data_IF_371426825906
#
_entry.id   IF_371426825906
#
_cell.length_a   1.000
_cell.length_b   1.000
_cell.length_c   1.000
_cell.angle_alpha   90.00
_cell.angle_beta   90.00
_cell.angle_gamma   90.00
#
_symmetry.space_group_name_H-M   'P 1'
#
loop_
_entity.id
_entity.type
_entity.pdbx_description
1 polymer ?
#
# COMPACT_ATOMS: atom_id res chain seq x y z
N UNK A 1 15.50 2.33 65.55
CA UNK A 1 14.68 3.29 63.94
C UNK A 1 14.83 1.81 63.35
N UNK A 2 13.73 1.40 62.94
CA UNK A 2 13.31 0.11 62.07
C UNK A 2 13.44 0.99 60.65
N UNK A 3 13.80 0.51 59.67
CA UNK A 3 13.80 0.89 58.28
C UNK A 3 12.61 0.70 57.32
N UNK A 4 11.64 1.02 57.17
CA UNK A 4 10.42 0.38 56.39
C UNK A 4 10.38 0.33 55.20
N UNK A 5 10.39 -0.97 54.74
CA UNK A 5 10.67 -1.49 52.81
C UNK A 5 9.29 -1.16 52.46
N UNK A 6 9.05 -0.29 51.70
CA UNK A 6 8.55 -0.30 50.84
C UNK A 6 7.87 -1.40 50.02
N UNK A 7 6.86 -1.59 48.96
CA UNK A 7 6.39 -2.52 48.23
C UNK A 7 6.89 -2.70 46.57
N UNK A 8 7.87 -3.09 46.53
CA UNK A 8 7.65 -3.15 44.88
C UNK A 8 6.91 -3.64 43.94
N UNK A 9 6.18 -2.76 43.35
CA UNK A 9 5.63 -3.08 42.14
C UNK A 9 6.58 -3.78 40.99
N UNK A 10 6.34 -4.98 40.77
CA UNK A 10 6.71 -5.44 39.51
C UNK A 10 6.36 -4.86 38.28
N UNK A 11 6.82 -4.47 37.38
CA UNK A 11 5.69 -4.39 36.06
C UNK A 11 5.58 -5.67 35.47
N UNK A 12 4.23 -5.84 35.55
CA UNK A 12 3.53 -7.36 34.67
C UNK A 12 3.81 -7.00 33.21
N UNK A 13 5.34 -7.82 33.27
CA UNK A 13 5.86 -8.04 31.62
C UNK A 13 4.81 -8.90 30.79
N UNK A 14 4.25 -8.12 29.49
CA UNK A 14 3.40 -8.73 28.84
C UNK A 14 4.42 -9.49 27.75
N UNK A 15 4.60 -11.04 28.02
CA UNK A 15 5.64 -11.68 28.05
C UNK A 15 5.45 -11.79 26.11
N UNK A 16 6.17 -12.69 25.38
CA UNK A 16 6.43 -12.38 24.01
C UNK A 16 5.06 -13.28 23.17
N UNK A 17 4.10 -14.11 24.25
CA UNK A 17 3.31 -14.61 23.65
C UNK A 17 1.90 -13.58 23.21
N UNK A 18 2.04 -12.54 24.31
CA UNK A 18 1.17 -11.35 23.69
C UNK A 18 1.39 -10.68 22.22
N UNK A 19 2.46 -10.59 22.14
CA UNK A 19 2.56 -9.44 20.98
C UNK A 19 2.69 -10.60 19.49
N UNK A 20 2.26 -11.47 19.83
CA UNK A 20 2.17 -12.68 18.33
C UNK A 20 1.15 -12.75 18.41
N UNK A 21 -0.27 -12.38 19.24
CA UNK A 21 -1.62 -13.13 19.28
C UNK A 21 -2.05 -11.82 18.30
N UNK A 22 -1.63 -10.60 18.97
CA UNK A 22 -2.23 -9.59 18.88
C UNK A 22 -1.59 -8.86 17.27
N UNK A 23 -0.92 -9.24 17.08
CA UNK A 23 -0.28 -9.66 15.82
C UNK A 23 -0.97 -10.31 14.51
N UNK A 24 -1.47 -11.42 14.71
CA UNK A 24 -1.79 -12.21 13.91
C UNK A 24 -3.46 -12.10 13.78
N UNK A 25 -4.24 -11.67 15.00
CA UNK A 25 -5.45 -10.63 14.71
C UNK A 25 -5.20 -9.46 13.87
N UNK A 26 -4.13 -8.81 14.14
CA UNK A 26 -4.28 -7.60 12.87
C UNK A 26 -4.55 -8.24 11.59
N UNK A 27 -3.57 -8.66 11.08
CA UNK A 27 -3.32 -9.55 9.56
C UNK A 27 -5.07 -10.14 8.89
N UNK A 28 -5.37 -10.75 9.82
CA UNK A 28 -6.39 -11.67 9.76
C UNK A 28 -7.80 -10.53 9.66
N UNK A 29 -7.98 -9.62 10.75
CA UNK A 29 -8.68 -8.48 10.47
C UNK A 29 -8.84 -7.79 8.80
N UNK A 30 -7.10 -7.18 9.02
CA UNK A 30 -6.93 -6.35 7.61
C UNK A 30 -7.29 -7.45 5.74
N UNK A 31 -7.21 -8.55 5.89
CA UNK A 31 -7.27 -10.01 5.32
C UNK A 31 -8.96 -9.77 4.75
N UNK A 32 -9.45 -9.95 5.72
CA UNK A 32 -10.93 -10.06 5.83
C UNK A 32 -11.73 -8.43 5.08
N UNK A 33 -10.98 -7.63 5.76
CA UNK A 33 -11.78 -6.05 5.47
C UNK A 33 -11.43 -5.94 3.72
N UNK A 34 -10.14 -6.65 3.40
CA UNK A 34 -9.63 -6.30 1.86
C UNK A 34 -10.66 -7.36 1.21
N UNK A 35 -10.67 -8.23 1.62
CA UNK A 35 -11.43 -9.29 0.69
C UNK A 35 -12.88 -8.66 0.45
N UNK A 36 -14.02 -8.21 1.49
CA UNK A 36 -14.89 -7.74 1.74
C UNK A 36 -14.67 -6.08 0.63
N UNK A 37 -14.33 -5.39 0.74
CA UNK A 37 -13.99 -3.84 -0.10
C UNK A 37 -13.10 -4.84 -1.26
N UNK A 38 -12.77 -5.44 -1.78
CA UNK A 38 -12.12 -5.33 -2.94
C UNK A 38 -13.52 -6.88 -3.36
N UNK A 39 -14.27 -6.95 -2.97
CA UNK A 39 -15.36 -8.28 -3.48
C UNK A 39 -14.91 -9.18 -3.99
N UNK A 40 -14.28 -10.33 -3.48
CA UNK A 40 -12.88 -11.05 -3.57
C UNK A 40 -14.17 -12.24 -3.12
N UNK A 41 -14.14 -12.91 -4.01
CA UNK A 41 -14.83 -14.59 -4.02
C UNK A 41 -13.52 -15.82 -3.53
N UNK A 42 -13.42 -16.42 -2.52
CA UNK A 42 -13.23 -17.48 -1.73
C UNK A 42 -12.95 -18.38 -3.34
N UNK A 43 -11.98 -18.82 -3.53
CA UNK A 43 -11.94 -20.16 -4.48
C UNK A 43 -10.77 -21.04 -4.05
N UNK A 44 -10.33 -22.16 -4.83
CA UNK A 44 -9.20 -22.89 -4.85
C UNK A 44 -7.24 -22.29 -4.50
N UNK A 45 -6.94 -22.55 -3.58
CA UNK A 45 -5.49 -22.15 -3.25
C UNK A 45 -4.62 -22.99 -4.86
N UNK A 46 -3.87 -21.79 -5.62
CA UNK A 46 -2.87 -22.57 -6.28
C UNK A 46 -1.85 -23.49 -4.54
N UNK A 47 -1.52 -24.47 -5.79
CA UNK A 47 -0.76 -24.97 -4.45
C UNK A 47 1.19 -24.47 -4.92
N UNK A 48 1.02 -23.59 -6.21
CA UNK A 48 2.11 -23.27 -6.76
C UNK A 48 1.69 -21.70 -7.70
N UNK A 49 2.80 -21.41 -7.19
CA UNK A 49 2.30 -19.58 -7.95
C UNK A 49 3.81 -18.98 -7.95
N UNK A 50 3.64 -18.81 -9.79
CA UNK A 50 4.69 -18.02 -10.22
C UNK A 50 4.35 -16.57 -10.17
N UNK A 51 5.52 -15.49 -9.33
CA UNK A 51 5.67 -14.44 -9.04
C UNK A 51 6.46 -13.56 -9.98
N UNK A 52 5.95 -12.65 -10.51
CA UNK A 52 7.06 -11.52 -11.29
C UNK A 52 6.84 -10.14 -10.48
N UNK A 53 7.93 -9.20 -11.27
CA UNK A 53 7.62 -7.89 -10.64
C UNK A 53 8.00 -6.93 -11.52
N UNK A 54 7.70 -5.98 -11.84
CA UNK A 54 7.94 -5.03 -13.03
C UNK A 54 8.36 -3.57 -12.68
N UNK A 55 9.77 -2.56 -12.40
CA UNK A 55 9.95 -1.82 -12.32
C UNK A 55 11.61 -1.68 -11.36
N UNK A 56 11.93 -0.26 -11.38
CA UNK A 56 12.95 0.07 -10.85
C UNK A 56 13.68 -0.65 -9.66
N UNK A 57 12.86 -1.14 -8.92
CA UNK A 57 13.28 -1.94 -7.60
C UNK A 57 12.41 -3.92 -7.99
N UNK A 58 11.95 -4.01 -9.04
CA UNK A 58 11.89 -5.60 -9.20
C UNK A 58 12.62 -6.28 -9.22
N UNK A 59 13.86 -6.61 -8.98
CA UNK A 59 14.16 -7.81 -8.59
C UNK A 59 14.38 -8.33 -6.85
N UNK A 60 14.88 -7.03 -5.87
CA UNK A 60 14.29 -6.86 -4.83
C UNK A 60 12.87 -6.90 -4.17
N UNK A 61 12.05 -6.39 -4.91
CA UNK A 61 10.65 -7.18 -4.46
C UNK A 61 10.21 -8.22 -4.97
N UNK A 62 10.52 -9.28 -6.12
CA UNK A 62 10.02 -10.48 -6.28
C UNK A 62 10.93 -11.51 -5.45
N UNK A 63 12.07 -10.57 -4.43
CA UNK A 63 12.77 -11.52 -3.80
C UNK A 63 12.47 -11.39 -1.93
N UNK A 64 11.72 -10.88 -1.92
CA UNK A 64 10.93 -9.74 -0.63
C UNK A 64 11.04 -11.03 0.07
N UNK A 65 11.01 -11.61 1.64
CA UNK A 65 11.26 -12.63 2.26
C UNK A 65 9.69 -12.44 2.80
N UNK A 66 9.56 -11.01 3.26
CA UNK A 66 8.07 -10.80 3.93
C UNK A 66 6.69 -11.65 3.33
N UNK A 67 7.62 -11.76 1.57
CA UNK A 67 6.40 -12.58 0.38
C UNK A 67 6.45 -13.85 0.71
N UNK A 68 7.59 -14.50 0.70
CA UNK A 68 7.64 -15.74 1.55
C UNK A 68 6.90 -16.31 2.29
N UNK A 69 7.12 -14.94 3.68
CA UNK A 69 6.32 -15.47 4.93
C UNK A 69 5.01 -15.62 4.71
N UNK A 70 4.23 -14.42 3.77
CA UNK A 70 2.94 -14.37 3.55
C UNK A 70 2.45 -15.65 2.58
N UNK A 71 2.96 -16.08 1.89
CA UNK A 71 2.95 -17.01 0.88
C UNK A 71 2.50 -18.55 1.56
N UNK A 72 3.92 -18.67 2.65
CA UNK A 72 4.08 -19.58 3.19
C UNK A 72 2.80 -20.10 4.23
N UNK A 73 2.61 -18.45 5.01
CA UNK A 73 1.56 -18.70 6.21
C UNK A 73 0.19 -19.09 5.38
N UNK A 74 -0.11 -18.72 3.90
CA UNK A 74 -1.32 -19.08 3.30
C UNK A 74 -1.45 -20.60 3.04
N UNK A 75 0.12 -20.96 2.79
CA UNK A 75 -0.27 -22.65 2.02
C UNK A 75 -0.26 -22.30 0.63
N UNK A 76 0.74 -21.52 0.27
CA UNK A 76 1.19 -21.19 -0.85
C UNK A 76 2.76 -21.55 -1.14
N UNK A 77 3.16 -21.92 -2.46
CA UNK A 77 4.35 -22.30 -2.66
C UNK A 77 5.00 -21.39 -4.11
N UNK A 78 5.72 -20.46 -3.95
CA UNK A 78 6.57 -20.12 -4.93
C UNK A 78 6.91 -20.90 -5.88
N UNK A 79 6.84 -20.85 -6.87
CA UNK A 79 7.23 -21.62 -7.83
C UNK A 79 8.53 -20.71 -8.88
N UNK A 80 7.83 -20.23 -9.01
CA UNK A 80 9.16 -19.03 -10.15
C UNK A 80 9.11 -17.30 -9.30
N UNK A 81 10.13 -16.80 -10.27
CA UNK A 81 10.04 -16.03 -10.06
C UNK A 81 11.02 -15.19 -10.95
N UNK A 82 10.27 -14.30 -11.60
CA UNK A 82 10.69 -13.38 -12.42
C UNK A 82 10.53 -11.83 -12.47
N UNK A 83 11.89 -10.70 -12.59
CA UNK A 83 11.95 -9.79 -12.47
C UNK A 83 12.14 -8.65 -14.26
N UNK A 84 11.39 -8.22 -14.39
CA UNK A 84 11.18 -7.10 -15.88
C UNK A 84 11.52 -5.81 -15.29
N UNK A 85 12.44 -4.66 -16.34
CA UNK A 85 12.63 -3.85 -16.17
C UNK A 85 11.62 -2.87 -15.97
N UNK A 86 10.57 -2.85 -16.84
CA UNK A 86 9.76 -2.38 -17.43
C UNK A 86 8.24 -3.20 -17.49
N UNK A 87 7.21 -2.64 -17.46
CA UNK A 87 5.46 -3.11 -18.09
C UNK A 87 5.43 -3.85 -19.10
N UNK A 88 6.01 -3.42 -20.24
CA UNK A 88 5.88 -4.09 -21.50
C UNK A 88 6.49 -5.65 -21.65
N UNK A 89 8.11 -5.69 -21.02
CA UNK A 89 8.38 -6.77 -20.54
C UNK A 89 7.80 -7.80 -19.51
N UNK A 90 7.07 -7.33 -18.89
CA UNK A 90 6.11 -8.28 -17.98
C UNK A 90 5.00 -9.06 -18.56
N UNK A 91 4.29 -8.02 -19.14
CA UNK A 91 3.00 -8.58 -20.25
C UNK A 91 3.63 -9.42 -21.11
N UNK A 92 4.85 -9.13 -22.05
CA UNK A 92 4.92 -10.32 -23.26
C UNK A 92 5.23 -11.42 -22.11
N UNK A 93 5.65 -11.66 -21.16
CA UNK A 93 5.79 -13.00 -20.05
C UNK A 93 4.52 -13.44 -19.63
N UNK A 94 4.05 -14.31 -19.84
CA UNK A 94 3.20 -15.50 -19.81
C UNK A 94 3.23 -15.99 -18.72
N UNK A 95 4.33 -16.34 -18.33
CA UNK A 95 4.23 -17.09 -17.00
C UNK A 95 4.28 -17.11 -15.46
N UNK A 96 3.16 -15.84 -15.30
CA UNK A 96 3.43 -15.48 -13.91
C UNK A 96 1.57 -15.66 -13.66
N UNK A 97 1.52 -15.76 -12.61
CA UNK A 97 -0.18 -15.91 -11.85
C UNK A 97 -0.29 -14.38 -10.64
N UNK A 98 1.09 -14.06 -10.05
CA UNK A 98 0.76 -12.82 -9.79
C UNK A 98 2.13 -12.26 -9.77
N UNK A 99 2.03 -10.63 -11.11
CA UNK A 99 2.82 -9.93 -10.34
C UNK A 99 2.99 -8.05 -9.47
N UNK A 100 3.99 -8.30 -9.23
CA UNK A 100 4.13 -6.95 -8.42
C UNK A 100 4.57 -5.66 -9.16
N UNK A 101 3.22 -4.28 -9.03
CA UNK A 101 3.87 -3.41 -9.88
C UNK A 101 4.58 -2.28 -8.66
N UNK A 102 5.86 -1.84 -9.09
CA UNK A 102 6.85 -1.19 -8.50
C UNK A 102 7.26 -0.13 -9.12
N UNK A 103 7.84 1.27 -8.75
CA UNK A 103 7.48 2.52 -9.33
C UNK A 103 8.72 2.09 -10.48
N UNK A 104 8.20 2.93 -11.68
CA UNK A 104 7.49 4.17 -11.68
C UNK A 104 5.91 3.72 -12.61
N UNK A 105 5.78 2.07 -13.10
CA UNK A 105 4.34 1.91 -13.73
C UNK A 105 3.36 1.84 -13.17
N UNK A 106 3.00 1.85 -12.03
CA UNK A 106 1.85 1.48 -11.01
C UNK A 106 0.80 2.41 -11.51
N UNK A 107 0.69 3.63 -12.44
CA UNK A 107 -0.26 4.40 -12.81
C UNK A 107 -1.07 3.52 -14.09
N UNK A 108 0.35 3.18 -15.18
CA UNK A 108 0.58 2.96 -16.09
C UNK A 108 -0.48 1.57 -15.94
N UNK A 109 0.02 0.77 -15.34
CA UNK A 109 -0.29 -0.92 -15.21
C UNK A 109 -1.84 -1.26 -15.35
N UNK A 110 -2.90 0.00 -14.32
CA UNK A 110 -4.48 0.47 -14.54
C UNK A 110 -4.61 0.21 -16.36
N UNK A 111 -3.91 0.71 -16.83
CA UNK A 111 -4.84 0.57 -18.77
C UNK A 111 -4.29 -0.64 -18.91
N UNK A 112 -3.70 -1.60 -18.19
CA UNK A 112 -3.18 -2.97 -18.75
C UNK A 112 -4.27 -4.03 -18.77
N UNK A 113 -5.26 -3.69 -17.49
CA UNK A 113 -5.97 -4.67 -16.69
C UNK A 113 -7.41 -5.00 -17.61
N UNK A 114 -7.74 -6.31 -17.72
CA UNK A 114 -9.06 -6.51 -17.99
C UNK A 114 -10.34 -5.90 -17.02
N UNK A 115 -9.66 -6.29 -15.65
CA UNK A 115 -10.49 -5.73 -14.67
C UNK A 115 -10.16 -4.68 -13.60
N UNK A 116 -10.33 -3.62 -12.78
CA UNK A 116 -9.88 -3.13 -12.03
C UNK A 116 -10.43 -3.45 -10.99
N UNK A 117 -9.92 -3.76 -9.59
CA UNK A 117 -10.73 -3.85 -7.82
C UNK A 117 -11.40 -2.25 -7.94
N UNK A 118 -12.16 -2.70 -6.86
CA UNK A 118 -12.82 -1.04 -6.65
C UNK A 118 -11.76 -0.25 -6.12
N UNK A 119 -10.54 -0.33 -5.40
CA UNK A 119 -9.84 0.81 -5.09
C UNK A 119 -8.89 1.30 -6.09
N UNK A 120 -8.96 0.08 -6.83
CA UNK A 120 -7.60 0.50 -8.42
C UNK A 120 -8.59 1.46 -9.18
N UNK A 121 -9.65 1.34 -9.45
CA UNK A 121 -10.41 1.76 -10.34
C UNK A 121 -10.73 3.52 -10.05
N UNK A 122 -10.93 3.32 -8.53
CA UNK A 122 -10.98 4.83 -8.05
C UNK A 122 -9.59 5.66 -8.19
N UNK A 123 -8.25 5.19 -7.86
CA UNK A 123 -7.22 5.83 -7.72
C UNK A 123 -6.53 6.18 -8.78
N UNK A 124 -7.15 4.84 -10.20
CA UNK A 124 -6.08 4.66 -11.33
C UNK A 124 -4.82 4.36 -11.01
N UNK A 125 -4.77 3.50 -9.98
CA UNK A 125 -3.34 2.65 -9.51
C UNK A 125 -3.35 1.23 -9.32
N UNK A 126 -2.49 0.74 -9.31
CA UNK A 126 -2.15 -0.92 -9.60
C UNK A 126 -0.80 -1.14 -9.30
N UNK A 127 -0.88 -1.38 -8.55
CA UNK A 127 0.55 -2.28 -7.24
C UNK A 127 0.58 -3.70 -7.52
N UNK A 128 -0.86 -4.40 -7.82
CA UNK A 128 -1.05 -5.99 -8.26
C UNK A 128 -1.28 -6.30 -9.21
N UNK A 129 -0.83 -7.22 -9.76
CA UNK A 129 -1.65 -7.58 -10.91
C UNK A 129 -2.03 -9.30 -10.72
N UNK A 130 -3.26 -10.07 -10.99
CA UNK A 130 -3.42 -11.29 -11.22
C UNK A 130 -3.95 -11.70 -12.44
N UNK A 131 -3.49 -12.76 -12.88
CA UNK A 131 -3.48 -13.48 -13.98
C UNK A 131 -4.48 -14.78 -14.11
N UNK A 132 -5.35 -14.74 -14.43
CA UNK A 132 -6.33 -15.99 -14.31
C UNK A 132 -7.41 -16.52 -15.46
N UNK A 133 -7.40 -17.26 -15.68
CA UNK A 133 -8.54 -17.60 -17.21
C UNK A 133 -8.37 -16.92 -18.24
N UNK A 134 -6.83 -16.27 -18.40
CA UNK A 134 -6.51 -15.56 -19.90
C UNK A 134 -7.06 -13.86 -19.31
N UNK A 135 -7.42 -13.60 -18.21
CA UNK A 135 -7.87 -12.34 -18.02
C UNK A 135 -6.54 -11.41 -17.03
N UNK A 136 -6.86 -10.20 -17.03
CA UNK A 136 -5.45 -9.86 -15.60
C UNK A 136 -6.74 -8.73 -15.41
N UNK A 137 -6.48 -9.00 -14.15
CA UNK A 137 -6.88 -7.69 -12.86
C UNK A 137 -6.28 -7.46 -12.27
N UNK A 138 -6.05 -5.62 -12.02
CA UNK A 138 -5.32 -4.86 -11.45
C UNK A 138 -6.31 -4.93 -9.98
N UNK A 139 -5.28 -4.61 -9.09
CA UNK A 139 -5.76 -4.42 -7.25
C UNK A 139 -4.61 -3.00 -7.09
N UNK A 140 -5.17 -2.42 -5.78
CA UNK A 140 -4.31 -1.49 -5.03
C UNK A 140 -4.50 -2.07 -3.51
N UNK A 141 -3.28 -2.64 -3.36
CA UNK A 141 -3.25 -3.36 -1.86
C UNK A 141 -2.32 -1.96 -1.01
N UNK A 142 -1.88 -1.11 -1.73
CA UNK A 142 -0.85 -0.31 -0.94
C UNK A 142 -1.88 0.56 -0.15
N UNK A 143 -3.34 0.58 -1.07
CA UNK A 143 -4.54 1.77 -0.10
C UNK A 143 -4.66 1.15 1.04
N UNK A 144 -4.91 -0.27 1.18
CA UNK A 144 -5.48 -0.97 2.37
C UNK A 144 -4.55 -1.27 3.28
N UNK A 145 -3.10 -1.45 2.75
CA UNK A 145 -2.08 -1.81 3.77
C UNK A 145 -1.63 -0.05 4.39
N UNK A 146 -1.79 0.76 3.85
CA UNK A 146 -1.35 2.16 4.75
C UNK A 146 -2.56 2.19 5.71
N UNK A 147 -3.88 2.21 5.35
CA UNK A 147 -5.24 2.40 5.96
C UNK A 147 -5.08 1.94 7.59
N UNK A 148 -4.22 0.49 6.93
CA UNK A 148 -4.39 -0.16 8.41
C UNK A 148 -2.92 -0.07 9.32
N UNK A 149 -1.63 0.28 8.72
CA UNK A 149 -0.66 0.76 9.46
C UNK A 149 -0.91 2.02 10.02
N UNK A 150 -1.37 2.81 9.45
CA UNK A 150 -1.79 4.21 9.81
C UNK A 150 -2.49 3.92 11.14
N UNK A 151 -3.96 3.45 10.70
CA UNK A 151 -4.68 3.18 12.15
C UNK A 151 -3.89 2.61 13.31
N UNK A 152 -2.85 1.69 13.28
CA UNK A 152 -2.10 0.94 14.36
C UNK A 152 -1.11 2.12 14.59
N UNK A 153 -0.73 3.08 13.94
CA UNK A 153 -0.34 4.25 14.45
C UNK A 153 -0.67 4.83 14.70
N UNK A 154 -1.94 5.78 14.93
CA UNK A 154 -2.41 6.37 15.61
C UNK A 154 -3.26 5.90 16.95
N UNK A 155 -3.38 4.44 17.09
CA UNK A 155 -3.95 3.71 18.26
C UNK A 155 -5.67 4.38 18.23
N UNK A 156 -5.84 4.85 19.64
CA UNK A 156 -7.09 5.30 19.94
C UNK A 156 -7.48 6.28 19.70
N UNK A 157 -6.09 7.51 18.85
CA UNK A 157 -6.29 8.86 18.85
C UNK A 157 -7.10 9.00 17.12
N UNK A 158 -7.64 9.79 17.21
CA UNK A 158 -8.00 10.20 15.49
C UNK A 158 -7.65 11.36 15.12
N UNK A 159 -6.64 11.23 13.83
CA UNK A 159 -5.98 12.58 13.41
C UNK A 159 -6.74 13.78 12.84
N UNK A 160 -6.85 15.19 13.32
CA UNK A 160 -7.99 15.92 12.88
C UNK A 160 -6.86 16.93 11.43
N UNK A 161 -5.65 16.40 11.23
CA UNK A 161 -5.03 17.05 10.06
C UNK A 161 -4.11 15.62 10.01
N UNK A 162 -4.20 15.45 8.53
CA UNK A 162 -3.70 14.57 7.43
C UNK A 162 -2.39 14.90 6.76
N UNK A 163 -1.25 14.85 6.64
CA UNK A 163 -0.55 15.75 5.71
C UNK A 163 0.06 14.01 4.80
N UNK A 164 -0.29 14.21 4.11
CA UNK A 164 0.20 13.24 2.61
C UNK A 164 1.65 13.91 1.82
N UNK A 165 2.76 13.68 1.97
CA UNK A 165 3.67 14.15 1.15
C UNK A 165 4.33 13.38 0.24
N UNK A 166 4.25 13.85 -1.14
CA UNK A 166 4.34 13.22 -2.37
C UNK A 166 3.38 13.07 -3.28
N UNK A 167 3.59 13.38 -4.29
CA UNK A 167 2.37 13.13 -5.52
C UNK A 167 2.60 12.01 -6.43
N UNK A 168 3.46 11.22 -6.47
CA UNK A 168 3.01 10.28 -7.52
C UNK A 168 2.32 8.88 -7.06
N UNK A 169 2.35 7.91 -7.75
CA UNK A 169 0.70 6.68 -7.73
C UNK A 169 0.81 6.03 -5.87
N UNK A 170 1.79 6.29 -5.54
CA UNK A 170 1.80 5.50 -3.74
C UNK A 170 0.89 6.76 -2.88
N UNK A 171 1.05 8.38 -3.43
CA UNK A 171 0.62 9.23 -2.60
C UNK A 171 -0.72 9.15 -3.17
N UNK A 172 -1.44 8.94 -4.14
CA UNK A 172 -2.78 8.93 -4.63
C UNK A 172 -3.34 8.13 -3.65
N UNK A 173 -2.47 6.75 -3.71
CA UNK A 173 -3.57 5.05 -3.04
C UNK A 173 -3.75 5.93 -1.30
N UNK A 174 -2.63 6.50 -0.82
CA UNK A 174 -2.78 7.03 0.58
C UNK A 174 -3.62 7.82 1.05
N UNK A 175 -3.71 9.09 -0.10
CA UNK A 175 -4.89 10.14 0.07
C UNK A 175 -5.85 9.13 0.16
N UNK A 176 -6.56 8.87 -0.82
CA UNK A 176 -7.79 8.34 -1.20
C UNK A 176 -7.80 7.39 0.30
N UNK A 177 -6.93 6.18 0.88
CA UNK A 177 -7.06 5.76 2.19
C UNK A 177 -7.31 6.42 3.11
N UNK A 178 -6.37 8.03 2.80
CA UNK A 178 -6.71 8.93 4.38
C UNK A 178 -7.89 9.19 4.44
N UNK A 179 -8.81 9.96 3.25
CA UNK A 179 -9.91 10.62 3.15
C UNK A 179 -11.04 9.35 3.69
N UNK A 180 -10.71 8.28 3.61
CA UNK A 180 -11.96 7.17 3.75
C UNK A 180 -11.45 6.46 5.32
N UNK A 181 -10.72 5.88 5.46
CA UNK A 181 -10.16 5.53 7.07
C UNK A 181 -10.37 6.93 7.81
N UNK A 182 -10.17 8.22 7.37
CA UNK A 182 -10.23 8.88 8.67
C UNK A 182 -11.65 10.32 7.99
N UNK A 183 -12.73 9.75 7.77
CA UNK A 183 -13.41 11.04 7.09
C UNK A 183 -13.56 12.54 7.90
N UNK A 184 -13.11 12.58 8.94
CA UNK A 184 -13.51 13.45 9.61
C UNK A 184 -12.15 14.63 9.73
N UNK A 185 -11.06 13.74 9.25
CA UNK A 185 -9.91 14.09 8.89
C UNK A 185 -9.68 15.49 7.56
N UNK A 186 -8.99 16.80 8.23
CA UNK A 186 -8.58 17.73 6.62
C UNK A 186 -7.26 16.64 6.18
N UNK A 187 -7.23 16.80 4.92
CA UNK A 187 -6.53 15.44 4.15
C UNK A 187 -5.77 16.52 3.31
N UNK A 188 -4.17 17.20 3.54
CA UNK A 188 -3.28 18.10 2.78
C UNK A 188 -2.83 16.78 2.19
N UNK A 189 -1.69 17.91 0.58
CA UNK A 189 -1.10 16.89 0.22
C UNK A 189 0.13 18.12 -0.24
N UNK A 190 1.03 17.94 0.17
CA UNK A 190 2.51 18.59 0.21
C UNK A 190 3.54 17.57 -0.92
N UNK A 191 3.91 18.15 -2.16
CA UNK A 191 5.36 18.05 -3.05
C UNK A 191 5.66 19.20 -3.87
N UNK A 192 7.03 18.66 -4.01
CA UNK A 192 8.15 18.80 -4.41
C UNK A 192 7.68 19.89 -6.02
N UNK A 193 6.75 19.33 -6.87
CA UNK A 193 5.81 19.96 -7.89
C UNK A 193 4.75 20.44 -7.28
N UNK A 194 4.42 21.77 -7.67
CA UNK A 194 2.85 22.20 -7.16
C UNK A 194 1.98 21.74 -8.40
N UNK A 195 2.10 21.33 -9.42
CA UNK A 195 1.21 20.84 -10.32
C UNK A 195 0.71 19.25 -10.22
N UNK A 196 2.23 18.82 -9.78
CA UNK A 196 1.43 17.34 -9.80
C UNK A 196 0.42 16.96 -8.18
N UNK A 197 1.04 18.18 -7.64
CA UNK A 197 0.00 17.90 -6.00
C UNK A 197 -1.07 18.73 -6.16
N UNK A 198 -1.74 19.64 -6.79
CA UNK A 198 -2.98 20.45 -7.68
C UNK A 198 -3.42 18.97 -8.27
N UNK A 199 -2.91 18.35 -9.11
CA UNK A 199 -3.88 16.99 -10.38
C UNK A 199 -4.40 16.55 -9.15
N UNK A 200 -3.15 15.57 -7.97
CA UNK A 200 -3.88 14.68 -7.02
C UNK A 200 -5.08 15.25 -6.58
N UNK A 201 -4.52 16.75 -5.91
CA UNK A 201 -5.96 17.15 -4.86
C UNK A 201 -6.80 17.14 -6.23
N UNK A 202 -7.58 17.80 -7.34
CA UNK A 202 -8.17 17.73 -7.85
C UNK A 202 -8.95 15.85 -8.50
N UNK A 203 -8.06 14.93 -8.28
CA UNK A 203 -8.84 13.89 -8.56
C UNK A 203 -9.26 12.85 -7.36
N UNK A 204 -9.04 14.04 -6.25
CA UNK A 204 -9.40 13.05 -4.69
C UNK A 204 -10.08 14.48 -4.25
N UNK A 205 -11.32 14.42 -4.37
CA UNK A 205 -12.24 15.42 -3.40
C UNK A 205 -12.36 15.35 -2.30
N UNK A 206 -12.14 16.38 -1.39
CA UNK A 206 -12.02 16.84 -0.05
C UNK A 206 -10.42 16.75 0.73
N UNK A 207 -9.62 16.61 -0.14
CA UNK A 207 -8.04 16.70 0.27
C UNK A 207 -7.93 18.49 -0.16
N UNK A 208 -6.74 18.82 -0.06
CA UNK A 208 -5.81 20.65 0.04
C UNK A 208 -4.45 20.41 -0.32
N UNK A 209 -4.26 20.91 -1.37
CA UNK A 209 -3.16 21.45 -1.67
C UNK A 209 -2.38 21.89 -0.57
N UNK A 210 -1.57 21.66 0.37
CA UNK A 210 -0.63 22.66 1.05
C UNK A 210 1.00 22.65 0.90
N UNK A 211 1.14 24.21 0.47
CA UNK A 211 2.38 24.61 0.30
C UNK A 211 3.10 25.28 1.42
N UNK A 212 2.82 24.98 2.85
CA UNK A 212 3.23 24.97 3.90
C UNK A 212 3.23 24.32 5.16
N UNK A 213 3.54 23.29 5.16
CA UNK A 213 3.93 22.07 5.91
C UNK A 213 3.95 22.48 7.39
N UNK A 214 4.25 23.24 7.91
CA UNK A 214 4.58 23.79 9.08
C UNK A 214 3.22 24.38 9.87
N UNK A 215 2.91 25.32 8.31
CA UNK A 215 1.14 26.27 8.98
C UNK A 215 -0.09 24.76 9.31
N UNK A 216 0.53 23.91 8.27
CA UNK A 216 -0.78 23.26 8.12
C UNK A 216 -1.02 22.14 9.51
N UNK A 217 -0.21 22.29 11.01
CA UNK A 217 0.08 21.27 11.92
C UNK A 217 -0.43 20.10 11.89
N UNK A 218 0.12 19.12 10.98
CA UNK A 218 -0.48 18.06 11.10
C UNK A 218 -0.53 17.09 12.31
N UNK A 219 -1.10 16.26 12.53
CA UNK A 219 -1.11 15.11 13.41
C UNK A 219 -0.73 13.83 13.00
N UNK A 220 -1.04 13.73 12.29
CA UNK A 220 -0.15 12.22 11.14
C UNK A 220 0.54 13.09 9.95
N UNK A 221 2.02 13.13 9.82
CA UNK A 221 2.31 12.83 8.57
C UNK A 221 2.64 11.33 7.45
N UNK A 222 2.12 11.46 6.41
CA UNK A 222 2.55 10.20 5.60
C UNK A 222 3.43 10.49 4.68
N UNK A 223 5.10 10.34 4.52
CA UNK A 223 5.45 10.28 3.78
C UNK A 223 5.62 9.01 2.43
N UNK A 224 5.24 9.12 1.48
CA UNK A 224 4.97 8.12 0.45
C UNK A 224 6.38 8.84 -0.94
N UNK A 225 7.44 9.28 -0.99
CA UNK A 225 8.34 9.63 -1.58
C UNK A 225 9.51 8.43 -1.84
N UNK A 226 10.16 8.39 -2.68
CA UNK A 226 11.17 7.58 -2.84
C UNK A 226 12.35 8.06 -2.47
N UNK A 227 12.38 9.11 -1.48
CA UNK A 227 13.07 10.05 -0.70
C UNK A 227 13.57 8.97 0.42
N UNK A 228 15.20 8.86 0.50
CA UNK A 228 15.86 7.92 1.50
C UNK A 228 15.62 6.81 1.16
N UNK A 229 15.16 6.09 -0.13
CA UNK A 229 15.09 4.58 -0.18
C UNK A 229 16.28 4.00 -0.14
N UNK A 230 17.19 4.88 -1.06
CA UNK A 230 18.41 4.21 -1.37
C UNK A 230 19.85 5.10 -1.21
N UNK A 231 19.61 6.62 -0.46
CA UNK A 231 20.32 7.36 0.06
C UNK A 231 19.90 7.85 1.21
N UNK A 232 20.87 7.72 2.59
CA UNK A 232 20.10 7.98 4.05
C UNK A 232 20.33 9.80 3.95
N UNK A 233 21.17 10.44 3.30
CA UNK A 233 21.82 12.13 2.65
C UNK A 233 20.79 12.75 1.82
N UNK A 234 19.86 12.13 1.49
CA UNK A 234 18.77 12.60 0.42
C UNK A 234 18.00 13.55 0.87
N UNK A 235 18.02 14.55 0.85
CA UNK A 235 17.10 16.24 0.96
C UNK A 235 15.90 15.34 1.18
N UNK A 236 14.95 16.59 2.10
CA UNK A 236 13.59 16.00 1.72
C UNK A 236 13.25 17.18 0.69
N UNK A 237 12.26 16.03 -0.18
CA UNK A 237 11.89 17.41 -1.16
C UNK A 237 10.88 18.25 -0.98
N UNK A 238 10.24 18.02 0.26
CA UNK A 238 9.49 18.64 0.65
C UNK A 238 10.00 19.38 2.74
N UNK A 239 10.32 20.44 2.78
CA UNK A 239 10.63 21.07 4.34
C UNK A 239 9.59 20.49 5.28
N UNK A 240 10.09 19.74 5.73
CA UNK A 240 8.89 19.55 7.13
C UNK A 240 9.11 19.84 8.55
N UNK A 241 10.43 20.61 8.59
CA UNK A 241 10.43 21.02 9.93
C UNK A 241 9.72 21.29 10.87
N UNK A 242 8.89 22.54 10.79
CA UNK A 242 7.61 23.05 10.92
C UNK A 242 6.61 22.22 11.49
N UNK A 243 6.20 21.42 10.86
CA UNK A 243 5.31 20.14 10.77
C UNK A 243 5.62 18.77 11.90
N UNK A 244 6.68 18.90 12.33
CA UNK A 244 7.10 17.81 13.00
C UNK A 244 7.71 18.60 14.41
N UNK A 245 5.92 18.01 15.27
CA UNK A 245 6.00 18.99 16.81
C UNK A 245 5.81 17.79 17.24
N UNK A 246 6.34 17.65 18.47
CA UNK A 246 6.23 16.56 20.20
C UNK A 246 5.37 15.83 19.67
N UNK A 247 4.80 14.91 20.09
CA UNK A 247 3.66 14.03 19.74
C UNK A 247 3.23 14.13 18.14
N UNK A 248 3.36 14.66 17.08
CA UNK A 248 3.32 14.21 15.44
C UNK A 248 3.64 12.85 15.60
N UNK A 249 2.44 11.85 14.55
CA UNK A 249 3.03 10.37 14.31
C UNK A 249 3.45 10.80 12.66
N UNK A 250 4.44 9.75 12.94
CA UNK A 250 5.11 9.94 11.20
C UNK A 250 5.21 8.49 10.70
N UNK A 251 4.43 8.89 9.96
CA UNK A 251 4.64 7.62 8.82
C UNK A 251 5.88 7.90 7.52
N UNK A 252 6.42 6.79 7.48
CA UNK A 252 8.03 6.88 6.52
C UNK A 252 7.66 5.56 5.60
N UNK A 253 7.51 5.43 4.37
CA UNK A 253 7.59 4.39 3.20
C UNK A 253 8.89 3.63 3.40
N UNK A 254 9.74 4.39 3.61
CA UNK A 254 11.30 3.90 3.77
C UNK A 254 11.89 2.57 4.51
N UNK A 255 11.68 1.77 4.44
CA UNK A 255 11.69 0.50 5.01
C UNK A 255 13.10 0.04 6.05
N UNK A 256 14.00 1.46 5.97
CA UNK A 256 15.25 1.20 6.89
C UNK A 256 15.47 3.11 7.46
N UNK A 257 16.27 3.26 8.79
CA UNK A 257 16.59 4.05 9.63
C UNK A 257 16.80 5.62 8.38
N UNK A 258 15.52 5.92 7.98
CA UNK A 258 16.06 7.57 7.26
C UNK A 258 16.59 8.50 7.96
N UNK A 259 17.35 9.46 6.80
CA UNK A 259 16.98 10.86 7.72
C UNK A 259 16.22 11.38 8.11
N UNK A 260 14.45 11.10 7.38
CA UNK A 260 13.36 11.79 7.58
C UNK A 260 12.87 10.95 9.16
N UNK A 261 13.37 10.20 9.41
CA UNK A 261 12.74 9.16 10.59
C UNK A 261 13.67 9.69 11.52
N UNK A 262 15.21 9.69 11.71
CA UNK A 262 15.99 10.50 12.81
C UNK A 262 15.24 11.39 13.14
N UNK A 263 15.19 12.60 12.25
CA UNK A 263 14.80 13.77 12.55
C UNK A 263 13.16 14.16 12.75
N UNK A 264 12.53 13.17 12.66
CA UNK A 264 11.13 13.09 13.66
C UNK A 264 11.09 12.76 14.87
N UNK A 265 12.45 11.39 14.78
CA UNK A 265 12.46 10.76 16.83
C UNK A 265 12.76 11.86 17.43
N UNK A 266 14.02 12.76 16.78
CA UNK A 266 14.77 14.05 17.34
C UNK A 266 13.48 14.98 18.00
N UNK A 267 13.14 15.53 16.98
CA UNK A 267 11.84 16.39 17.38
C UNK A 267 10.33 15.64 18.45
N UNK A 268 10.48 14.53 18.83
CA UNK A 268 9.49 14.32 19.60
C UNK A 268 8.73 13.19 18.91
N UNK A 269 8.76 12.97 17.66
CA UNK A 269 7.66 12.26 16.94
C UNK A 269 7.26 11.20 17.57
N UNK A 270 6.37 10.29 17.14
CA UNK A 270 6.00 8.86 17.24
C UNK A 270 6.32 8.59 15.79
N UNK A 271 7.29 7.68 15.37
CA UNK A 271 7.25 7.25 14.01
C UNK A 271 7.20 5.98 14.13
N UNK A 272 6.80 5.33 12.56
CA UNK A 272 6.58 3.97 11.92
C UNK A 272 7.32 3.78 10.57
N UNK A 273 8.36 3.46 10.18
CA UNK A 273 8.26 2.87 8.87
C UNK A 273 7.56 2.16 7.99
N UNK A 274 8.18 1.71 7.07
CA UNK A 274 7.01 1.17 5.97
C UNK A 274 7.39 -0.18 6.08
N UNK A 275 7.94 -0.79 7.08
CA UNK A 275 8.12 -2.32 7.01
C UNK A 275 6.50 -2.71 7.26
N UNK A 276 5.75 -2.10 7.88
CA UNK A 276 4.37 -2.71 8.42
C UNK A 276 3.83 -2.76 7.38
N UNK A 277 3.90 -1.68 6.45
CA UNK A 277 3.11 -1.54 5.30
C UNK A 277 3.36 -2.65 4.29
N UNK A 278 4.74 -2.75 4.27
CA UNK A 278 5.09 -4.15 3.02
C UNK A 278 4.64 -5.16 3.47
N UNK A 279 4.82 -5.60 5.09
CA UNK A 279 3.83 -6.69 5.60
C UNK A 279 2.30 -7.03 5.23
N UNK A 280 2.13 -5.94 5.60
CA UNK A 280 0.32 -6.12 5.15
C UNK A 280 0.32 -6.06 3.49
N UNK A 281 1.29 -5.29 2.43
CA UNK A 281 1.10 -5.57 1.49
C UNK A 281 1.14 -7.01 0.86
N UNK A 282 2.15 -7.06 1.54
CA UNK A 282 2.50 -8.92 0.80
C UNK A 282 1.49 -9.74 1.46
N UNK A 283 1.03 -9.83 2.68
CA UNK A 283 -0.37 -10.33 2.98
C UNK A 283 -1.31 -10.31 2.29
N UNK A 284 -1.90 -9.30 1.68
CA UNK A 284 -2.59 -9.31 0.87
C UNK A 284 -2.57 -10.27 -0.36
N UNK A 285 -1.45 -9.63 -0.98
CA UNK A 285 -1.20 -10.38 -2.12
C UNK A 285 -0.83 -11.88 -2.32
N UNK A 286 -0.76 -12.49 -1.09
CA UNK A 286 -0.75 -14.08 -0.69
C UNK A 286 -2.47 -14.10 -0.59
N UNK A 287 -3.18 -13.34 0.11
CA UNK A 287 -4.84 -13.30 0.09
C UNK A 287 -5.26 -13.47 -1.29
N UNK A 288 -4.65 -12.49 -2.22
CA UNK A 288 -5.15 -12.43 -3.71
C UNK A 288 -4.86 -14.02 -3.96
N UNK A 289 -4.19 -14.38 -4.47
CA UNK A 289 -3.32 -15.71 -5.03
C UNK A 289 -4.07 -16.53 -4.20
N UNK A 290 -5.22 -16.78 -3.07
CA UNK A 290 -5.91 -17.58 -2.53
C UNK A 290 -7.08 -17.51 -2.98
N UNK A 291 -7.58 -16.71 -3.21
CA UNK A 291 -8.74 -15.80 -3.62
C UNK A 291 -8.97 -15.94 -4.96
N UNK A 292 -9.41 -17.30 -4.93
CA UNK A 292 -9.43 -17.62 -6.59
C UNK A 292 -9.90 -17.11 -7.44
N UNK A 293 -9.69 -16.88 -8.62
CA UNK A 293 -9.93 -16.45 -10.08
C UNK A 293 -10.11 -17.72 -10.73
N UNK A 294 -11.37 -18.21 -10.23
CA UNK A 294 -12.96 -18.75 -11.36
C UNK A 294 -13.52 -17.64 -11.50
N UNK A 295 -13.41 -17.64 -12.96
CA UNK A 295 -14.89 -16.75 -13.59
C UNK A 295 -15.86 -17.75 -13.28
N UNK A 296 -17.14 -17.06 -12.81
CA UNK A 296 -18.21 -17.83 -12.99
C UNK A 296 -18.15 -18.10 -14.24
N UNK A 297 -18.30 -19.76 -14.72
CA UNK A 297 -18.90 -20.30 -15.84
C UNK A 297 -19.13 -18.84 -16.69
N UNK A 298 -18.83 -18.76 -17.59
CA UNK A 298 -19.33 -17.67 -19.29
C UNK A 298 -18.98 -18.67 -20.01
N UNK A 299 -19.89 -19.27 -20.66
CA UNK A 299 -19.97 -20.16 -22.29
C UNK A 299 -19.38 -19.54 -22.98
N UNK A 300 -18.08 -19.42 -23.50
CA UNK A 300 -17.25 -19.63 -24.95
C UNK A 300 -16.97 -18.12 -25.75
N UNK A 301 -15.73 -17.84 -25.14
CA UNK A 301 -14.96 -17.00 -26.57
C UNK A 301 -13.44 -17.76 -26.56
N UNK A 302 -13.61 -18.18 -27.70
CA UNK A 302 -12.47 -18.59 -28.15
C UNK A 302 -11.38 -18.09 -27.77
N UNK A 303 -9.86 -18.54 -28.08
CA UNK A 303 -8.70 -18.19 -28.17
C UNK A 303 -8.04 -16.73 -28.73
N UNK A 304 -8.51 -15.73 -28.29
CA UNK A 304 -8.30 -14.63 -28.49
C UNK A 304 -6.25 -14.07 -28.92
N UNK A 305 -5.94 -14.51 -30.17
CA UNK A 305 -4.74 -14.07 -30.64
C UNK A 305 -5.06 -12.84 -31.30
N UNK A 306 -4.23 -11.55 -30.55
CA UNK A 306 -4.38 -10.64 -30.56
C UNK A 306 -3.74 -9.84 -29.64
N UNK A 307 -2.93 -9.69 -28.99
CA UNK A 307 -2.47 -8.77 -27.67
C UNK A 307 -2.02 -7.45 -27.81
N UNK A 308 -2.01 -7.11 -29.61
CA UNK A 308 -0.92 -5.95 -29.92
C UNK A 308 -2.03 -5.03 -29.90
N UNK A 309 -3.29 -5.08 -30.09
CA UNK A 309 -4.31 -3.81 -30.78
C UNK A 309 -5.24 -3.29 -29.86
N UNK A 310 -5.22 -3.42 -28.37
CA UNK A 310 -6.12 -2.87 -27.37
C UNK A 310 -5.97 -1.60 -26.72
N UNK A 311 -4.88 -0.87 -27.77
CA UNK A 311 -4.45 0.55 -27.11
C UNK A 311 -6.00 1.67 -27.14
N UNK A 312 -6.48 1.55 -27.97
CA UNK A 312 -7.42 2.55 -27.89
C UNK A 312 -9.07 2.58 -27.92
N UNK A 313 -9.79 1.71 -27.37
CA UNK A 313 -10.87 1.09 -27.49
C UNK A 313 -11.19 0.55 -26.27
N UNK A 314 -11.08 0.78 -24.84
CA UNK A 314 -11.57 0.18 -23.84
C UNK A 314 -12.98 0.97 -23.56
N UNK A 315 -14.31 0.16 -23.15
CA UNK A 315 -15.45 1.07 -23.28
C UNK A 315 -15.31 0.97 -21.71
N UNK A 316 -14.41 0.85 -20.73
CA UNK A 316 -14.91 1.11 -19.16
C UNK A 316 -14.96 2.22 -18.97
N UNK A 317 -15.12 4.02 -19.62
CA UNK A 317 -15.21 4.93 -19.10
C UNK A 317 -16.84 5.46 -18.62
N UNK A 318 -17.37 4.79 -19.17
CA UNK A 318 -19.36 4.65 -18.99
C UNK A 318 -19.57 4.25 -17.80
N UNK A 319 -19.37 3.04 -17.38
CA UNK A 319 -20.51 1.86 -16.55
C UNK A 319 -20.06 2.05 -15.11
N UNK A 320 -19.59 2.61 -14.42
CA UNK A 320 -19.06 3.01 -13.07
C UNK A 320 -19.38 4.11 -12.19
N UNK A 321 -20.39 5.11 -12.70
CA UNK A 321 -21.14 6.12 -11.66
C UNK A 321 -22.72 5.36 -11.58
N UNK A 322 -22.91 4.70 -10.64
CA UNK A 322 -24.12 4.82 -10.03
C UNK A 322 -23.62 4.14 -8.47
N UNK A 323 -23.98 5.12 -7.75
CA UNK A 323 -23.94 5.39 -6.17
C UNK A 323 -25.33 5.15 -5.68
N UNK A 324 -25.22 4.49 -4.42
CA UNK A 324 -26.09 5.66 -3.59
C UNK A 324 -24.84 6.08 -2.75
#
# INVERSE_FOLDING_TARGET
MTAGRLPGTEPQGTGPQGAGAQGAGLLDAVTRRFAADEMLTPAGRPERLNVAAAGTLAEGTVGNPLLDAACQAAGIRIGGRTAHADLDALLADLDWDLALIVSPHKGQAAQWCDRLAPRAAATGVVDTLVRAGGEVAGYNTNSHAWAAAAARLMGSDVPARILVVGSGATARSVTFAALRAFPRARVGVAARSRAAAAALVSDHAGSEYVPDPGGFAPDLVAHVTTAGEQDDEQPLDVPLGGALQPGTRVFDLTNRLSALQRHALAAGCVVMSGNLMQLLTNTLRAALAGAGQRPADRPGRGPVSGHLDRRHDHPLRSIWIQDP
#
